data_IF_618252550865
#
_entry.id   IF_618252550865
#
_cell.length_a   1.000
_cell.length_b   1.000
_cell.length_c   1.000
_cell.angle_alpha   90.00
_cell.angle_beta   90.00
_cell.angle_gamma   90.00
#
_symmetry.space_group_name_H-M   'P 1'
#
loop_
_entity.id
_entity.type
_entity.pdbx_description
1 polymer ?
#
# COMPACT_ATOMS: atom_id res chain seq x y z
N UNK A 1 11.36 -23.97 30.43
CA UNK A 1 11.97 -23.31 29.34
C UNK A 1 11.51 -22.97 28.13
N UNK A 2 11.18 -21.72 27.17
CA UNK A 2 11.44 -22.05 26.17
C UNK A 2 12.16 -22.87 25.30
N UNK A 3 12.01 -23.94 23.90
CA UNK A 3 13.10 -24.07 23.51
C UNK A 3 13.69 -22.93 22.43
N UNK A 4 15.14 -23.05 23.17
CA UNK A 4 16.23 -21.93 22.32
C UNK A 4 15.83 -21.66 21.02
N UNK A 5 15.47 -22.67 20.09
CA UNK A 5 14.83 -22.59 18.61
C UNK A 5 13.75 -21.97 18.28
N UNK A 6 12.62 -21.71 18.96
CA UNK A 6 11.48 -21.27 19.38
C UNK A 6 12.10 -19.78 19.77
N UNK A 7 12.87 -19.26 20.72
CA UNK A 7 12.97 -18.23 21.12
C UNK A 7 13.90 -17.54 20.38
N UNK A 8 14.76 -18.07 19.37
CA UNK A 8 15.50 -17.40 18.24
C UNK A 8 14.59 -16.94 16.79
N UNK A 9 13.82 -17.93 16.52
CA UNK A 9 12.13 -17.97 15.34
C UNK A 9 12.02 -16.41 15.58
N UNK A 10 11.06 -16.07 17.02
CA UNK A 10 10.48 -15.20 17.46
C UNK A 10 11.32 -13.90 17.61
N UNK A 11 12.67 -13.80 17.87
CA UNK A 11 13.30 -12.98 17.95
C UNK A 11 13.69 -12.18 16.44
N UNK A 12 14.04 -13.27 15.60
CA UNK A 12 14.48 -12.93 14.12
C UNK A 12 13.07 -12.42 13.26
N UNK A 13 12.07 -13.13 13.99
CA UNK A 13 10.31 -12.10 13.33
C UNK A 13 10.26 -11.21 13.88
N UNK A 14 10.57 -10.73 15.12
CA UNK A 14 10.97 -9.33 15.66
C UNK A 14 11.51 -8.03 14.73
N UNK A 15 13.39 -8.63 14.79
CA UNK A 15 14.01 -7.98 13.90
C UNK A 15 13.33 -7.79 12.67
N UNK A 16 12.81 -8.60 12.11
CA UNK A 16 12.34 -7.84 10.46
C UNK A 16 11.18 -7.33 10.70
N UNK A 17 10.04 -7.47 11.72
CA UNK A 17 9.00 -6.06 11.91
C UNK A 17 9.68 -4.94 12.10
N UNK A 18 10.70 -4.58 12.73
CA UNK A 18 11.26 -3.57 13.37
C UNK A 18 12.26 -3.00 11.98
N UNK A 19 12.53 -4.17 11.26
CA UNK A 19 12.84 -3.35 9.66
C UNK A 19 12.20 -3.03 8.86
N UNK A 20 10.82 -3.83 8.52
CA UNK A 20 9.79 -3.48 7.88
C UNK A 20 9.13 -1.62 8.46
N UNK A 21 9.13 -1.60 9.84
CA UNK A 21 8.94 -0.09 10.37
C UNK A 21 9.98 0.30 10.08
N UNK A 22 11.38 0.58 10.11
CA UNK A 22 12.25 1.13 9.41
C UNK A 22 12.22 1.74 8.10
N UNK A 23 11.88 0.68 7.56
CA UNK A 23 11.46 0.84 5.92
C UNK A 23 10.60 1.82 5.38
N UNK A 24 9.41 1.57 6.50
CA UNK A 24 8.06 2.38 6.31
C UNK A 24 8.02 3.84 6.77
N UNK A 25 9.52 4.05 7.47
CA UNK A 25 9.56 5.55 8.10
C UNK A 25 10.12 6.21 6.74
N UNK A 26 11.69 4.96 5.83
CA UNK A 26 12.58 5.64 5.48
C UNK A 26 11.61 6.37 3.88
N UNK A 27 10.58 5.61 3.67
CA UNK A 27 9.91 6.02 2.53
C UNK A 27 10.37 5.25 1.54
N UNK A 28 11.69 4.03 1.62
CA UNK A 28 12.30 3.64 0.41
C UNK A 28 11.19 2.85 0.27
N UNK A 29 10.70 2.39 -1.41
CA UNK A 29 9.91 1.40 -1.77
C UNK A 29 10.65 -0.24 -1.84
N UNK A 30 11.79 -0.02 -2.30
CA UNK A 30 12.39 -1.39 -2.52
C UNK A 30 13.01 -1.85 -1.07
N UNK A 31 13.67 -0.75 -0.12
CA UNK A 31 13.81 -1.63 1.17
C UNK A 31 12.45 -2.00 1.69
N UNK A 32 11.62 -1.27 1.72
CA UNK A 32 10.11 -1.88 2.11
C UNK A 32 9.79 -3.29 1.61
N UNK A 33 9.81 -3.51 -0.08
CA UNK A 33 9.79 -4.83 -0.54
C UNK A 33 10.75 -6.11 0.23
N UNK A 34 11.72 -5.84 -0.17
CA UNK A 34 12.57 -6.80 0.66
C UNK A 34 12.56 -6.89 1.99
N UNK A 35 12.22 -6.10 3.08
CA UNK A 35 11.81 -6.10 4.25
C UNK A 35 10.88 -6.80 4.27
N UNK A 36 9.50 -6.76 3.69
CA UNK A 36 8.22 -7.72 4.00
C UNK A 36 8.52 -8.91 3.34
N UNK A 37 9.14 -9.19 2.49
CA UNK A 37 9.54 -10.55 1.60
C UNK A 37 10.49 -11.51 2.52
N UNK A 38 11.39 -10.63 3.56
CA UNK A 38 11.81 -11.39 4.44
C UNK A 38 10.95 -11.60 5.86
N UNK A 39 10.14 -11.07 6.04
CA UNK A 39 9.07 -10.81 7.53
C UNK A 39 8.15 -11.93 6.55
N UNK A 40 7.93 -12.02 5.39
CA UNK A 40 6.76 -13.52 5.55
C UNK A 40 8.03 -14.77 5.25
N UNK A 41 8.75 -14.78 4.70
CA UNK A 41 9.10 -15.92 5.33
C UNK A 41 10.17 -16.45 6.24
N UNK A 42 10.26 -15.49 7.41
CA UNK A 42 10.43 -15.65 8.70
C UNK A 42 9.10 -16.33 9.48
N UNK A 43 7.90 -15.67 8.86
CA UNK A 43 6.75 -16.08 9.61
C UNK A 43 6.08 -17.41 9.22
N UNK A 44 6.55 -17.89 7.97
CA UNK A 44 6.32 -19.13 7.28
C UNK A 44 6.89 -20.31 7.79
N UNK A 45 8.93 -20.08 8.43
CA UNK A 45 9.39 -20.60 9.43
C UNK A 45 8.84 -21.02 10.56
N UNK A 46 8.48 -19.91 11.36
CA UNK A 46 8.04 -19.22 12.72
C UNK A 46 6.75 -20.46 12.63
N UNK A 47 5.56 -20.23 11.77
CA UNK A 47 4.59 -21.30 11.72
C UNK A 47 4.81 -22.66 11.51
N UNK A 48 5.76 -23.38 10.38
CA UNK A 48 6.19 -24.84 10.59
C UNK A 48 6.88 -25.01 12.04
N UNK A 49 7.25 -24.46 12.48
CA UNK A 49 7.88 -24.82 13.66
C UNK A 49 6.86 -24.69 15.18
N UNK A 50 5.94 -23.72 14.94
CA UNK A 50 4.48 -23.85 15.64
C UNK A 50 4.15 -25.49 15.68
N UNK A 51 4.03 -25.55 14.75
CA UNK A 51 3.18 -27.01 14.12
C UNK A 51 3.75 -27.85 15.03
N UNK A 52 4.87 -28.02 15.00
CA UNK A 52 5.87 -28.89 15.74
C UNK A 52 5.80 -29.01 17.01
N UNK A 53 5.86 -28.02 17.65
CA UNK A 53 5.76 -27.61 19.37
C UNK A 53 4.82 -28.57 20.09
N UNK A 54 5.07 -28.83 21.20
CA UNK A 54 4.15 -29.69 22.02
C UNK A 54 3.10 -29.06 22.80
N UNK A 55 2.29 -29.08 22.95
CA UNK A 55 0.85 -28.49 23.90
C UNK A 55 1.51 -27.16 25.44
N UNK A 56 2.96 -28.23 25.82
CA UNK A 56 3.35 -27.28 26.98
C UNK A 56 4.03 -26.16 26.94
N UNK A 57 5.00 -26.44 25.08
CA UNK A 57 5.72 -25.28 24.95
C UNK A 57 4.45 -23.63 24.34
N UNK A 58 3.64 -24.56 23.74
CA UNK A 58 2.32 -23.52 23.62
C UNK A 58 2.01 -22.74 24.95
N UNK A 59 2.01 -23.40 26.26
CA UNK A 59 1.04 -22.63 27.55
C UNK A 59 2.46 -22.03 28.07
N UNK A 60 3.43 -21.50 27.13
CA UNK A 60 4.68 -20.91 27.72
C UNK A 60 3.89 -19.54 28.18
N UNK A 61 3.72 -18.97 29.22
CA UNK A 61 3.53 -17.58 29.45
C UNK A 61 4.24 -16.19 29.07
N UNK A 62 5.47 -16.24 28.36
CA UNK A 62 6.07 -15.97 27.36
C UNK A 62 5.27 -15.72 26.04
N UNK A 63 5.12 -16.45 25.66
CA UNK A 63 4.94 -16.85 24.10
C UNK A 63 3.71 -15.77 23.67
N UNK A 64 2.60 -15.98 24.45
CA UNK A 64 1.21 -15.04 24.08
C UNK A 64 1.58 -13.75 23.99
N UNK A 65 2.06 -13.17 24.78
CA UNK A 65 1.88 -11.97 25.33
C UNK A 65 2.77 -11.16 24.42
N UNK A 66 4.21 -11.81 23.81
CA UNK A 66 5.34 -11.22 22.57
C UNK A 66 4.58 -11.71 21.09
N UNK A 67 3.38 -12.18 20.70
CA UNK A 67 2.82 -12.82 19.71
C UNK A 67 1.64 -11.94 19.96
N UNK A 68 0.87 -11.32 20.69
CA UNK A 68 -0.37 -10.49 20.92
C UNK A 68 0.56 -9.05 19.94
N UNK A 69 1.47 -8.58 21.27
CA UNK A 69 2.71 -7.62 20.01
C UNK A 69 3.12 -7.64 18.92
N UNK A 70 2.73 -8.62 18.66
CA UNK A 70 3.87 -8.49 16.86
C UNK A 70 2.48 -8.56 16.25
N UNK A 71 1.16 -9.14 16.28
CA UNK A 71 -0.19 -9.13 15.74
C UNK A 71 -0.77 -7.57 15.52
N UNK A 72 -0.67 -6.65 16.68
CA UNK A 72 -1.27 -5.74 17.06
C UNK A 72 -0.09 -4.42 16.12
N UNK A 73 1.14 -4.59 16.18
CA UNK A 73 2.51 -4.00 15.55
C UNK A 73 2.36 -3.89 13.93
N UNK A 74 1.59 -5.32 13.53
CA UNK A 74 1.20 -5.79 12.09
C UNK A 74 0.01 -4.84 11.56
N UNK A 75 -1.24 -4.79 12.87
CA UNK A 75 -1.82 -4.06 12.44
C UNK A 75 -2.48 -2.05 12.31
N UNK A 76 -1.20 -1.70 13.06
CA UNK A 76 -0.98 -0.43 12.39
C UNK A 76 0.26 -0.23 11.17
N UNK A 77 1.32 -1.58 11.06
CA UNK A 77 1.91 -1.43 9.79
C UNK A 77 0.73 -1.38 8.61
N UNK A 78 0.01 -2.09 8.42
CA UNK A 78 -0.93 -2.03 7.36
C UNK A 78 -1.79 -0.93 7.16
N UNK A 79 -2.36 0.12 8.57
CA UNK A 79 -2.75 1.04 8.49
C UNK A 79 -2.20 2.38 7.78
N UNK A 80 -0.95 2.28 8.02
CA UNK A 80 0.15 3.26 7.65
C UNK A 80 0.73 2.89 6.27
N UNK A 81 0.70 1.67 5.43
CA UNK A 81 0.62 1.91 4.51
C UNK A 81 -0.68 2.15 3.82
N UNK A 82 -1.46 2.10 3.82
CA UNK A 82 -2.97 2.15 3.27
C UNK A 82 -3.00 3.72 3.21
N UNK A 83 -2.58 4.74 4.29
CA UNK A 83 -2.43 5.95 4.08
C UNK A 83 -1.77 5.81 3.60
N UNK A 84 -0.14 5.63 2.79
CA UNK A 84 0.73 5.74 2.32
C UNK A 84 0.00 5.48 0.66
N UNK A 85 -0.57 4.55 0.44
CA UNK A 85 -1.10 4.52 -0.99
C UNK A 85 -2.33 5.62 -1.17
N UNK A 86 -3.31 5.57 -0.24
CA UNK A 86 -4.17 7.09 -0.06
C UNK A 86 -2.92 8.76 -0.99
N UNK A 87 -1.91 9.17 -0.11
CA UNK A 87 -1.60 9.83 -0.50
C UNK A 87 -1.07 10.15 -1.72
N UNK A 88 0.02 8.48 -2.41
CA UNK A 88 0.38 8.48 -3.57
C UNK A 88 -0.79 8.26 -4.93
N UNK A 89 -2.16 7.93 -4.28
CA UNK A 89 -3.10 8.17 -5.27
C UNK A 89 -3.48 9.78 -5.49
N UNK A 90 -3.61 10.32 -4.53
CA UNK A 90 -3.70 11.66 -4.46
C UNK A 90 -2.57 12.80 -5.36
N UNK A 91 -1.20 12.28 -5.04
CA UNK A 91 -0.35 12.79 -5.70
C UNK A 91 -0.25 12.36 -7.25
N UNK A 92 -0.71 10.97 -7.10
CA UNK A 92 -0.78 10.86 -8.86
C UNK A 92 -2.06 11.40 -9.59
N UNK A 93 -3.33 11.49 -8.83
CA UNK A 93 -4.16 12.58 -9.40
C UNK A 93 -3.58 14.07 -9.75
N UNK A 94 -2.84 14.49 -8.72
CA UNK A 94 -2.35 15.82 -9.42
C UNK A 94 -1.41 16.20 -10.46
N UNK A 95 -0.50 14.81 -10.60
CA UNK A 95 0.67 14.96 -11.89
C UNK A 95 -0.20 14.65 -13.01
N UNK A 96 -1.07 13.66 -12.79
CA UNK A 96 -1.79 13.48 -14.45
C UNK A 96 -3.43 13.48 -14.11
N UNK A 97 -3.63 14.52 -14.39
CA UNK A 97 -5.16 15.23 -14.04
C UNK A 97 -5.94 14.25 -15.08
N UNK A 98 -6.60 13.19 -14.74
CA UNK A 98 -7.68 12.52 -15.44
C UNK A 98 -8.24 13.56 -15.68
N UNK A 99 -8.71 14.30 -17.43
CA UNK A 99 -9.00 15.09 -18.29
C UNK A 99 -10.62 15.15 -17.60
N UNK A 100 -10.87 16.09 -17.54
CA UNK A 100 -12.09 17.04 -16.47
C UNK A 100 -13.32 16.67 -17.46
N UNK A 101 -14.08 15.59 -16.78
CA UNK A 101 -15.96 15.80 -17.59
C UNK A 101 -15.93 16.81 -17.79
N UNK A 102 -16.34 18.05 -19.12
CA UNK A 102 -16.45 19.48 -19.24
C UNK A 102 -17.94 19.52 -18.11
N UNK A 103 -17.78 20.40 -16.96
CA UNK A 103 -18.76 20.44 -16.31
C UNK A 103 -20.10 21.52 -17.18
N UNK A 104 -19.07 21.98 -18.29
CA UNK A 104 -20.07 23.00 -19.15
C UNK A 104 -20.43 22.95 -20.56
N UNK A 105 -19.97 21.55 -20.86
CA UNK A 105 -19.83 21.23 -22.66
C UNK A 105 -20.98 20.01 -22.88
N UNK A 106 -21.84 19.63 -22.00
CA UNK A 106 -23.18 19.31 -22.86
C UNK A 106 -24.46 19.84 -23.22
N UNK A 107 -24.55 20.88 -23.13
CA UNK A 107 -25.59 21.76 -24.32
C UNK A 107 -25.08 22.29 -25.20
N UNK A 108 -25.17 20.67 -26.53
CA UNK A 108 -25.32 21.04 -27.66
C UNK A 108 -26.99 21.59 -28.37
N UNK A 109 -26.84 23.55 -27.74
CA UNK A 109 -28.04 23.88 -28.19
C UNK A 109 -27.61 23.97 -29.71
N UNK A 110 -28.52 24.38 -30.64
CA UNK A 110 -28.62 24.87 -31.81
C UNK A 110 -27.88 26.03 -32.07
N UNK A 111 -26.86 26.82 -31.40
CA UNK A 111 -26.69 27.89 -31.38
C UNK A 111 -24.98 28.30 -30.79
N UNK A 112 -24.20 27.22 -30.52
CA UNK A 112 -23.03 26.88 -29.81
C UNK A 112 -22.58 27.18 -31.14
N UNK A 113 -23.10 26.83 -32.61
CA UNK A 113 -21.77 27.15 -33.93
C UNK A 113 -22.05 28.42 -34.38
N UNK A 114 -20.78 29.02 -33.88
CA UNK A 114 -20.52 30.70 -34.39
C UNK A 114 -19.01 30.75 -34.30
N UNK A 115 -18.72 30.34 -35.83
CA UNK A 115 -17.33 30.27 -35.77
C UNK A 115 -16.52 30.11 -37.07
N UNK A 116 -17.64 28.88 -38.10
CA UNK A 116 -17.05 28.92 -39.88
C UNK A 116 -18.19 29.84 -40.63
N UNK A 117 -18.02 30.88 -40.62
CA UNK A 117 -18.14 31.74 -41.97
C UNK A 117 -17.20 31.59 -42.57
N UNK A 118 -17.12 30.45 -43.32
CA UNK A 118 -16.61 30.40 -44.96
C UNK A 118 -16.82 31.22 -45.80
N UNK A 119 -15.45 32.26 -46.34
CA UNK A 119 -15.98 33.30 -47.18
C UNK A 119 -16.61 32.65 -48.57
N UNK A 120 -17.84 32.48 -48.97
CA UNK A 120 -17.78 32.63 -50.43
C UNK A 120 -18.87 33.99 -51.18
N UNK A 121 -17.43 35.02 -50.85
CA UNK A 121 -17.69 36.08 -52.02
C UNK A 121 -18.54 35.91 -53.58
N UNK A 122 -19.86 36.03 -53.63
CA UNK A 122 -20.15 36.05 -54.98
C UNK A 122 -20.17 37.34 -55.52
N UNK A 123 -19.16 37.43 -56.56
CA UNK A 123 -19.14 38.78 -57.16
C UNK A 123 -20.22 38.55 -58.02
N UNK A 124 -21.05 40.16 -57.81
CA UNK A 124 -21.95 40.62 -58.86
C UNK A 124 -20.93 41.23 -60.54
N UNK A 125 -21.18 40.46 -61.38
CA UNK A 125 -20.56 41.05 -62.54
C UNK A 125 -21.63 42.24 -63.13
N UNK A 126 -21.13 42.97 -63.08
CA UNK A 126 -21.74 44.59 -64.03
C UNK A 126 -22.51 43.81 -65.33
#
# INVERSE_FOLDING_TARGET
>A
MLPAHLEKALTEVESHFNDVSAALVSGDPLALTVASAALRQAAIEFSALLQRLSPADIEHQALKPRLTQITNGMALQRESLLRRTALVEMALQTVIPSAPKATYAQTSGPYASVGRQSGAFKYLAA
#
